data_IF_450599597874
#
_entry.id   IF_450599597874
#
_cell.length_a   1.000
_cell.length_b   1.000
_cell.length_c   1.000
_cell.angle_alpha   90.00
_cell.angle_beta   90.00
_cell.angle_gamma   90.00
#
_symmetry.space_group_name_H-M   'P 1'
#
loop_
_entity.id
_entity.type
_entity.pdbx_description
1 polymer ?
#
# COMPACT_ATOMS: atom_id res chain seq x y z
N UNK A 1 18.60 5.02 -17.95
CA UNK A 1 18.29 4.30 -16.62
C UNK A 1 18.07 2.62 -16.31
N UNK A 2 18.71 2.14 -15.60
CA UNK A 2 18.40 0.66 -15.70
C UNK A 2 17.89 0.46 -14.37
N UNK A 3 16.20 0.38 -14.51
CA UNK A 3 15.30 0.38 -13.49
C UNK A 3 15.80 -0.98 -11.97
N UNK A 4 15.74 -0.73 -10.84
CA UNK A 4 15.92 -1.70 -9.82
C UNK A 4 15.42 -3.11 -10.12
N UNK A 5 14.04 -2.96 -11.20
CA UNK A 5 13.48 -3.86 -11.72
C UNK A 5 14.26 -4.85 -13.38
N UNK A 6 15.33 -4.08 -13.40
CA UNK A 6 16.07 -4.31 -14.77
C UNK A 6 17.31 -4.82 -14.10
N UNK A 7 17.67 -4.72 -13.36
CA UNK A 7 18.63 -4.90 -12.29
C UNK A 7 18.21 -6.56 -11.75
N UNK A 8 17.22 -6.31 -11.67
CA UNK A 8 16.44 -7.83 -10.89
C UNK A 8 16.29 -8.78 -11.97
N UNK A 9 15.90 -8.77 -13.62
CA UNK A 9 15.38 -9.40 -14.02
C UNK A 9 17.27 -9.70 -15.04
N UNK A 10 18.03 -8.57 -14.50
CA UNK A 10 19.54 -9.08 -15.59
C UNK A 10 20.60 -9.32 -14.38
N UNK A 11 20.31 -9.55 -13.41
CA UNK A 11 20.93 -10.53 -12.11
C UNK A 11 20.48 -12.26 -12.38
N UNK A 12 18.99 -12.17 -12.91
CA UNK A 12 18.48 -13.40 -13.24
C UNK A 12 19.03 -13.98 -14.19
N UNK A 13 19.22 -12.67 -15.87
CA UNK A 13 19.48 -13.57 -16.55
C UNK A 13 21.00 -13.84 -16.70
N UNK A 14 21.96 -12.63 -15.70
CA UNK A 14 23.66 -13.09 -15.36
C UNK A 14 24.42 -14.16 -15.26
N UNK A 15 23.28 -15.30 -14.28
CA UNK A 15 23.68 -16.55 -13.43
C UNK A 15 23.44 -17.63 -14.62
N UNK A 16 22.97 -17.06 -15.90
CA UNK A 16 23.72 -18.17 -17.25
C UNK A 16 24.71 -17.69 -18.10
N UNK A 17 25.41 -16.54 -17.37
CA UNK A 17 26.52 -16.77 -18.00
C UNK A 17 27.65 -17.76 -18.03
N UNK A 18 27.78 -18.93 -18.46
CA UNK A 18 28.74 -19.62 -18.69
C UNK A 18 30.13 -19.04 -18.97
N UNK A 19 30.59 -19.04 -18.17
CA UNK A 19 32.21 -18.79 -18.22
C UNK A 19 32.67 -20.08 -19.09
N UNK A 20 32.92 -20.13 -20.37
CA UNK A 20 33.48 -20.79 -21.16
C UNK A 20 34.01 -20.30 -21.80
N UNK A 21 35.70 -20.55 -21.17
CA UNK A 21 37.16 -20.05 -21.59
C UNK A 21 37.62 -20.93 -20.45
N UNK A 22 38.71 -21.67 -20.63
CA UNK A 22 39.32 -22.62 -21.48
C UNK A 22 40.45 -22.88 -21.70
N UNK A 23 41.18 -23.35 -20.99
CA UNK A 23 42.52 -24.10 -21.10
C UNK A 23 43.70 -23.11 -21.26
N UNK A 24 44.76 -23.49 -19.97
CA UNK A 24 46.33 -23.59 -20.47
C UNK A 24 46.71 -24.88 -19.58
N UNK A 25 46.77 -25.93 -20.34
CA UNK A 25 47.91 -26.94 -19.81
C UNK A 25 47.49 -27.97 -18.49
N UNK A 26 47.11 -29.05 -19.03
CA UNK A 26 47.14 -29.99 -18.19
C UNK A 26 45.59 -30.00 -17.69
N UNK A 27 45.20 -31.02 -17.66
CA UNK A 27 43.96 -32.04 -18.14
C UNK A 27 43.21 -31.73 -16.51
N UNK A 28 42.21 -30.99 -16.53
CA UNK A 28 41.60 -30.07 -15.79
C UNK A 28 39.97 -30.97 -15.99
N UNK A 29 40.32 -31.74 -14.64
CA UNK A 29 39.08 -32.28 -14.24
C UNK A 29 37.94 -31.38 -13.95
N UNK A 30 37.24 -30.99 -14.31
CA UNK A 30 35.68 -30.45 -14.11
C UNK A 30 35.74 -31.24 -12.43
N UNK A 31 35.35 -30.16 -11.21
CA UNK A 31 35.45 -29.89 -10.49
C UNK A 31 34.17 -30.75 -9.76
N UNK A 32 33.96 -31.90 -10.10
CA UNK A 32 32.68 -31.79 -10.08
C UNK A 32 31.75 -31.81 -8.84
N UNK A 33 32.67 -32.04 -7.71
CA UNK A 33 31.91 -31.43 -6.55
C UNK A 33 31.79 -30.08 -6.49
N UNK A 34 33.00 -29.15 -7.15
CA UNK A 34 32.14 -27.91 -6.91
C UNK A 34 31.26 -27.43 -7.79
N UNK A 35 31.36 -28.33 -8.74
CA UNK A 35 30.05 -28.16 -9.70
C UNK A 35 28.59 -28.49 -8.73
N UNK A 36 28.57 -29.72 -8.42
CA UNK A 36 27.08 -29.97 -7.95
C UNK A 36 26.91 -29.43 -6.16
N UNK A 37 28.08 -28.72 -5.69
CA UNK A 37 27.29 -28.05 -4.48
C UNK A 37 27.23 -26.56 -4.69
N UNK A 38 27.26 -26.25 -6.27
CA UNK A 38 27.03 -25.06 -6.71
C UNK A 38 25.45 -25.10 -7.54
N UNK A 39 25.24 -25.76 -7.94
CA UNK A 39 23.99 -26.28 -8.37
C UNK A 39 23.12 -26.86 -7.07
N UNK A 40 23.53 -27.17 -5.92
CA UNK A 40 22.91 -27.29 -5.04
C UNK A 40 22.32 -26.06 -4.10
N UNK A 41 23.42 -25.32 -4.30
CA UNK A 41 23.11 -23.34 -3.88
C UNK A 41 22.11 -23.18 -4.61
N UNK A 42 22.01 -22.96 -5.84
CA UNK A 42 20.83 -22.73 -6.88
C UNK A 42 19.60 -23.30 -6.90
N UNK A 43 19.42 -24.41 -6.36
CA UNK A 43 18.39 -25.16 -6.22
C UNK A 43 17.62 -24.77 -5.05
N UNK A 44 18.42 -24.99 -3.91
CA UNK A 44 18.19 -24.11 -2.81
C UNK A 44 17.35 -22.90 -2.51
N UNK A 45 18.28 -21.59 -3.03
CA UNK A 45 17.75 -20.19 -3.67
C UNK A 45 16.46 -20.30 -4.53
N UNK A 46 16.12 -21.27 -5.81
CA UNK A 46 15.13 -21.10 -6.24
C UNK A 46 14.14 -21.55 -5.63
N UNK A 47 14.01 -22.62 -4.79
CA UNK A 47 13.06 -23.26 -3.71
C UNK A 47 12.50 -22.21 -2.40
N UNK A 48 13.69 -20.70 -2.44
CA UNK A 48 13.26 -20.05 -1.34
C UNK A 48 11.91 -18.98 -2.24
N UNK A 49 13.17 -18.68 -3.61
CA UNK A 49 12.12 -17.88 -4.19
C UNK A 49 10.84 -18.07 -4.55
N UNK A 50 11.09 -19.68 -4.46
CA UNK A 50 9.82 -19.82 -4.91
C UNK A 50 8.39 -19.74 -3.96
N UNK A 51 8.88 -20.19 -2.94
CA UNK A 51 8.28 -20.08 -1.68
C UNK A 51 7.70 -18.18 -1.23
N UNK A 52 8.65 -17.52 -1.22
CA UNK A 52 8.78 -16.04 -1.42
C UNK A 52 7.09 -16.02 -2.72
N UNK A 53 7.30 -15.91 -4.01
CA UNK A 53 6.37 -15.38 -4.68
C UNK A 53 5.08 -16.24 -3.96
N UNK A 54 4.88 -17.66 -3.75
CA UNK A 54 3.62 -18.31 -2.96
C UNK A 54 3.14 -17.80 -1.97
N UNK A 55 3.90 -17.12 -0.71
CA UNK A 55 3.66 -16.64 0.42
C UNK A 55 3.17 -14.99 0.03
N UNK A 56 4.06 -14.26 -0.94
CA UNK A 56 3.68 -12.82 -1.63
C UNK A 56 1.98 -12.92 -2.57
N UNK A 57 2.13 -13.87 -3.26
CA UNK A 57 1.11 -14.25 -4.12
C UNK A 57 -0.34 -14.20 -3.52
N UNK A 58 -0.14 -15.48 -2.27
CA UNK A 58 -1.30 -16.04 -1.40
C UNK A 58 -1.70 -13.94 -0.60
N UNK A 59 -0.60 -13.66 -0.25
CA UNK A 59 -1.04 -12.48 0.61
C UNK A 59 -1.78 -11.65 -0.47
N UNK A 60 -1.06 -11.25 -1.21
CA UNK A 60 -1.54 -9.85 -2.63
C UNK A 60 -3.38 -10.70 -3.09
N UNK A 61 -3.57 -11.86 -3.27
CA UNK A 61 -4.70 -12.37 -3.15
C UNK A 61 -5.53 -12.64 -2.79
N UNK A 62 -5.28 -12.61 -1.26
CA UNK A 62 -5.93 -12.61 -0.10
C UNK A 62 -6.54 -11.35 0.02
N UNK A 63 -6.05 -10.56 -0.08
CA UNK A 63 -5.94 -9.05 0.66
C UNK A 63 -6.34 -7.96 -0.34
N UNK A 64 -6.16 -8.20 -2.12
CA UNK A 64 -6.15 -7.40 -3.30
C UNK A 64 -7.43 -7.80 -3.57
N UNK A 65 -7.26 -9.38 -3.61
CA UNK A 65 -8.10 -10.09 -4.72
C UNK A 65 -9.83 -9.89 -4.56
N UNK A 66 -10.29 -10.36 -3.27
CA UNK A 66 -11.66 -10.40 -2.93
C UNK A 66 -12.67 -10.19 -1.28
N UNK A 67 -11.77 -9.57 -0.59
CA UNK A 67 -12.75 -8.88 0.52
C UNK A 67 -12.81 -7.36 0.40
N UNK A 68 -12.90 -7.13 -1.10
CA UNK A 68 -13.37 -4.99 -0.84
C UNK A 68 -13.90 -4.90 0.02
N UNK A 69 -13.87 -3.51 0.90
CA UNK A 69 -14.29 -3.07 2.07
C UNK A 69 -15.50 -2.20 1.29
N UNK A 70 -16.87 -2.25 1.95
CA UNK A 70 -17.97 -1.35 1.05
C UNK A 70 -18.46 -0.47 1.34
N UNK A 71 -18.54 1.03 0.87
CA UNK A 71 -19.16 1.87 1.89
C UNK A 71 -20.25 1.84 2.80
N UNK A 72 -20.76 0.48 3.18
CA UNK A 72 -21.95 0.04 4.06
C UNK A 72 -21.37 -0.60 5.18
N UNK A 73 -19.85 -0.96 5.20
CA UNK A 73 -19.16 -1.44 6.05
C UNK A 73 -18.59 -1.04 7.59
N UNK A 74 -18.02 -1.27 8.52
CA UNK A 74 -17.63 -0.98 9.18
C UNK A 74 -16.13 -0.37 9.23
N UNK A 75 -15.83 0.91 9.78
CA UNK A 75 -14.42 1.31 10.38
C UNK A 75 -13.02 0.07 10.31
N UNK A 76 -13.72 -0.44 11.57
CA UNK A 76 -12.71 -1.64 11.31
C UNK A 76 -12.91 -2.82 10.90
N UNK A 77 -13.81 -3.16 9.43
CA UNK A 77 -13.40 -4.50 8.15
C UNK A 77 -12.57 -3.52 7.45
N UNK A 78 -12.23 -2.42 7.14
CA UNK A 78 -10.89 -1.14 6.97
C UNK A 78 -9.80 -1.18 7.47
N UNK A 79 -9.72 -1.65 8.67
CA UNK A 79 -8.71 -1.70 9.28
C UNK A 79 -8.22 -3.05 9.36
N UNK A 80 -8.75 -4.50 9.41
CA UNK A 80 -8.83 -5.42 9.52
C UNK A 80 -7.93 -5.29 7.74
N UNK A 81 -8.19 -4.79 6.82
CA UNK A 81 -7.92 -4.96 5.74
C UNK A 81 -6.11 -4.74 5.50
N UNK A 82 -6.26 -3.63 6.00
CA UNK A 82 -4.58 -2.88 6.55
C UNK A 82 -3.72 -3.71 7.46
N UNK A 83 -4.55 -4.87 8.01
CA UNK A 83 -4.07 -5.22 8.92
C UNK A 83 -3.32 -6.44 8.17
N UNK A 84 -3.97 -7.29 7.63
CA UNK A 84 -4.12 -8.70 6.26
C UNK A 84 -2.88 -8.22 5.17
N UNK A 85 -2.97 -6.81 4.87
CA UNK A 85 -1.72 -6.36 4.10
C UNK A 85 -0.71 -6.56 4.56
N UNK A 86 -0.14 -5.45 5.80
CA UNK A 86 1.05 -5.63 6.81
C UNK A 86 1.28 -6.81 7.19
N UNK A 87 0.64 -7.73 7.24
CA UNK A 87 1.02 -9.47 8.04
C UNK A 87 1.36 -10.08 6.62
N UNK A 88 0.80 -9.61 5.48
CA UNK A 88 1.44 -10.21 4.17
C UNK A 88 3.02 -9.66 3.57
N UNK A 89 2.87 -8.69 4.08
CA UNK A 89 4.07 -7.92 3.53
C UNK A 89 5.27 -8.42 4.79
N UNK A 90 4.89 -8.23 6.02
CA UNK A 90 5.82 -8.91 7.26
C UNK A 90 6.06 -10.07 6.85
N UNK A 91 4.94 -11.09 6.35
CA UNK A 91 5.45 -12.45 6.05
C UNK A 91 6.70 -12.82 5.27
N UNK A 92 5.82 -12.10 3.33
CA UNK A 92 7.11 -11.91 2.86
C UNK A 92 8.92 -11.05 3.33
N UNK A 93 8.95 -10.09 4.43
CA UNK A 93 10.21 -9.80 4.56
C UNK A 93 10.55 -11.00 5.26
N UNK A 94 9.63 -11.55 5.99
CA UNK A 94 10.69 -12.74 6.70
C UNK A 94 11.63 -13.66 5.47
N UNK A 95 10.74 -14.19 4.90
CA UNK A 95 11.13 -15.10 3.93
C UNK A 95 12.43 -14.37 3.01
N UNK A 96 12.04 -13.28 2.53
CA UNK A 96 13.86 -12.85 2.01
C UNK A 96 14.74 -12.75 2.70
N UNK A 97 14.37 -12.13 4.27
CA UNK A 97 15.81 -12.74 5.61
C UNK A 97 15.99 -13.99 5.29
N UNK A 98 15.30 -14.96 5.51
CA UNK A 98 15.62 -16.25 5.43
C UNK A 98 16.57 -16.70 3.78
N UNK A 99 16.00 -16.05 2.72
CA UNK A 99 16.64 -16.05 1.35
C UNK A 99 18.05 -15.61 1.72
N UNK A 100 18.16 -14.52 2.31
CA UNK A 100 19.18 -13.85 2.51
C UNK A 100 20.32 -14.91 3.15
N UNK A 101 20.05 -15.46 4.13
CA UNK A 101 21.19 -16.24 4.75
C UNK A 101 21.41 -17.77 4.22
N UNK A 102 20.69 -18.06 3.33
CA UNK A 102 21.05 -18.87 2.10
C UNK A 102 21.68 -18.63 0.90
N UNK A 103 21.70 -17.57 0.67
CA UNK A 103 22.59 -16.95 -0.56
C UNK A 103 23.71 -16.49 0.10
N UNK A 104 23.80 -16.03 1.71
CA UNK A 104 25.24 -15.79 2.24
C UNK A 104 26.17 -16.81 2.41
N UNK A 105 25.37 -17.43 2.61
CA UNK A 105 26.39 -19.68 2.61
C UNK A 105 26.39 -20.39 1.49
N UNK A 106 25.87 -19.64 0.03
CA UNK A 106 26.31 -20.41 -1.04
C UNK A 106 27.54 -20.59 -1.34
N UNK A 107 27.93 -21.50 -1.96
CA UNK A 107 29.29 -22.41 -2.30
C UNK A 107 29.73 -22.35 -3.42
N UNK A 108 30.96 -22.11 -3.89
CA UNK A 108 31.41 -21.46 -5.40
C UNK A 108 30.79 -20.51 -6.30
N UNK A 109 30.13 -19.33 -5.41
CA UNK A 109 29.31 -18.51 -5.81
C UNK A 109 30.59 -17.32 -6.03
N UNK A 110 31.05 -16.43 -6.98
CA UNK A 110 31.55 -15.17 -6.81
C UNK A 110 30.98 -14.16 -5.58
N UNK A 111 32.08 -13.82 -4.21
CA UNK A 111 31.46 -13.17 -3.76
C UNK A 111 30.53 -11.68 -4.07
N UNK A 112 31.22 -11.24 -5.31
CA UNK A 112 30.65 -9.80 -5.39
C UNK A 112 28.93 -10.08 -5.93
N UNK A 113 29.02 -11.37 -6.64
CA UNK A 113 27.50 -11.43 -6.83
C UNK A 113 26.56 -11.66 -5.64
N UNK A 114 27.17 -12.31 -4.52
CA UNK A 114 26.62 -12.55 -3.36
C UNK A 114 26.26 -10.96 -3.04
N UNK A 115 27.22 -10.16 -2.78
CA UNK A 115 26.76 -9.03 -2.07
C UNK A 115 26.07 -7.88 -3.33
N UNK A 116 25.74 -8.33 -4.68
CA UNK A 116 24.91 -7.54 -5.56
C UNK A 116 23.46 -8.06 -4.88
N UNK A 117 23.29 -9.65 -4.75
CA UNK A 117 21.59 -9.95 -4.56
C UNK A 117 21.77 -9.48 -2.94
N UNK A 118 22.33 -9.98 -1.94
CA UNK A 118 21.92 -9.11 -0.66
C UNK A 118 21.66 -7.59 -0.75
N UNK A 119 22.39 -7.10 -1.52
CA UNK A 119 21.54 -5.84 -1.33
C UNK A 119 20.33 -5.49 -2.08
N UNK A 120 20.01 -6.17 -3.16
CA UNK A 120 18.58 -5.89 -4.28
C UNK A 120 17.43 -6.76 -2.99
N UNK A 121 18.24 -7.46 -1.86
CA UNK A 121 17.13 -7.98 -0.96
C UNK A 121 16.73 -6.92 0.14
N UNK A 122 18.00 -6.31 0.68
CA UNK A 122 18.10 -5.35 1.40
C UNK A 122 17.33 -4.17 0.64
N UNK A 123 17.43 -3.69 -0.01
CA UNK A 123 16.39 -2.63 -0.58
C UNK A 123 15.15 -2.71 -0.76
N UNK A 124 14.30 -3.86 -0.86
CA UNK A 124 13.49 -5.03 -1.00
C UNK A 124 12.85 -4.99 0.62
N UNK A 125 13.28 -4.99 1.37
CA UNK A 125 12.95 -5.28 2.99
C UNK A 125 12.84 -3.70 3.08
N UNK A 126 13.61 -2.46 3.11
CA UNK A 126 13.69 -1.36 3.59
C UNK A 126 12.37 -0.60 3.01
N UNK A 127 11.64 -1.24 1.95
CA UNK A 127 10.58 -0.58 1.28
C UNK A 127 9.59 -1.08 2.33
N UNK A 128 9.52 -2.69 2.29
CA UNK A 128 8.63 -3.17 2.92
C UNK A 128 8.04 -2.96 4.31
N UNK A 129 9.21 -2.15 5.09
CA UNK A 129 9.47 -1.91 6.40
C UNK A 129 8.36 -0.44 6.78
N UNK A 130 9.18 -0.50 5.83
CA UNK A 130 8.17 1.77 5.51
C UNK A 130 7.01 0.98 5.05
N UNK A 131 6.73 0.66 4.18
CA UNK A 131 4.71 0.24 3.93
C UNK A 131 4.71 -0.64 4.98
N UNK A 132 4.80 -1.34 5.48
CA UNK A 132 4.90 -1.97 7.26
C UNK A 132 4.37 -0.72 7.55
N UNK A 133 4.56 -0.40 8.41
CA UNK A 133 4.78 0.97 9.06
C UNK A 133 3.31 2.09 8.62
N UNK A 134 3.58 2.45 7.06
CA UNK A 134 2.20 2.99 6.89
C UNK A 134 0.72 1.96 7.28
N UNK A 135 0.94 1.05 6.95
CA UNK A 135 0.17 0.20 7.24
C UNK A 135 -0.60 -0.36 9.01
N UNK A 136 -0.03 -0.01 9.45
CA UNK A 136 0.08 -0.12 10.74
C UNK A 136 -0.66 1.22 11.34
N UNK A 137 0.28 2.36 10.97
CA UNK A 137 -1.08 3.44 11.00
C UNK A 137 -2.16 3.65 10.26
N UNK A 138 -2.58 3.35 9.57
CA UNK A 138 -3.83 3.22 8.54
C UNK A 138 -4.87 2.30 9.67
N UNK A 139 -4.26 0.88 10.29
CA UNK A 139 -5.09 0.02 11.10
C UNK A 139 -5.12 0.61 11.98
N UNK A 140 -4.50 1.35 12.74
CA UNK A 140 -4.37 2.07 14.39
C UNK A 140 -5.37 3.21 14.05
N UNK A 141 -5.68 3.74 13.35
CA UNK A 141 -6.24 5.21 12.84
C UNK A 141 -8.16 4.29 12.19
N UNK A 142 -8.25 3.11 12.15
CA UNK A 142 -9.29 2.58 11.73
C UNK A 142 -10.36 1.36 12.36
N UNK A 143 -9.74 1.32 13.86
CA UNK A 143 -10.18 0.03 14.63
C UNK A 143 -11.57 0.35 15.21
N UNK A 144 -12.16 1.72 15.29
CA UNK A 144 -13.38 2.12 15.20
C UNK A 144 -14.26 0.67 14.61
N UNK A 145 -15.40 1.02 15.93
CA UNK A 145 -16.62 -0.07 14.74
C UNK A 145 -17.88 0.47 14.60
N UNK A 146 -17.96 1.91 14.86
CA UNK A 146 -18.90 2.87 13.81
C UNK A 146 -18.52 2.32 12.20
N UNK A 147 -19.97 2.72 12.09
CA UNK A 147 -20.34 2.51 10.28
C UNK A 147 -19.09 3.70 9.28
N UNK A 148 -18.71 2.94 8.13
CA UNK A 148 -18.63 4.21 7.21
C UNK A 148 -19.31 5.28 6.76
N UNK A 149 -19.72 6.39 7.00
CA UNK A 149 -20.39 7.76 7.35
C UNK A 149 -21.45 7.33 8.30
N UNK A 150 -21.07 6.53 9.49
CA UNK A 150 -21.77 6.93 10.50
C UNK A 150 -22.17 8.05 10.60
N UNK A 151 -23.50 8.47 11.15
CA UNK A 151 -24.20 9.74 11.36
C UNK A 151 -25.35 9.68 12.13
N UNK A 152 -25.49 10.05 13.64
CA UNK A 152 -26.52 10.18 14.35
C UNK A 152 -27.19 11.16 14.50
N UNK A 153 -28.73 10.84 14.79
CA UNK A 153 -29.13 12.37 15.03
C UNK A 153 -28.90 12.78 16.54
N UNK A 154 -28.29 14.56 16.15
CA UNK A 154 -27.81 15.31 17.42
C UNK A 154 -26.72 16.64 16.68
N UNK A 155 -26.01 16.88 17.21
CA UNK A 155 -24.83 17.76 17.09
C UNK A 155 -23.68 17.18 16.00
N UNK A 156 -23.24 17.14 15.17
CA UNK A 156 -22.25 16.38 14.51
C UNK A 156 -20.81 16.86 15.30
N UNK A 157 -20.26 15.39 15.42
CA UNK A 157 -19.18 15.45 16.01
C UNK A 157 -18.48 15.67 15.46
N UNK A 158 -16.79 16.28 15.22
CA UNK A 158 -15.71 16.21 14.60
C UNK A 158 -14.92 15.21 14.39
N UNK A 159 -14.17 14.60 13.55
CA UNK A 159 -13.73 13.12 13.16
C UNK A 159 -12.27 13.66 13.80
N UNK A 160 -11.86 12.38 14.32
CA UNK A 160 -10.58 12.53 15.25
C UNK A 160 -9.36 12.74 14.17
N UNK A 161 -8.88 13.95 14.69
CA UNK A 161 -8.11 15.11 14.15
C UNK A 161 -6.56 13.97 13.95
N UNK A 162 -6.34 12.94 15.00
CA UNK A 162 -5.16 11.67 15.47
C UNK A 162 -5.67 11.17 13.84
N UNK A 163 -6.64 10.62 14.03
CA UNK A 163 -7.08 9.75 13.12
C UNK A 163 -6.61 9.35 11.83
N UNK A 164 -7.63 11.26 10.92
CA UNK A 164 -7.32 11.59 9.73
C UNK A 164 -6.11 12.31 9.30
N UNK A 165 -5.24 13.10 10.40
CA UNK A 165 -3.65 12.24 10.24
C UNK A 165 -3.13 11.37 9.84
N UNK A 166 -3.48 10.52 10.48
CA UNK A 166 -2.79 8.97 10.63
C UNK A 166 -3.32 8.33 9.25
N UNK A 167 -4.61 8.26 8.75
CA UNK A 167 -4.90 7.87 7.65
C UNK A 167 -4.47 9.39 6.41
N UNK A 168 -3.98 10.25 6.29
CA UNK A 168 -3.50 10.74 5.05
C UNK A 168 -1.59 10.15 4.95
N UNK A 169 -1.06 10.83 6.37
CA UNK A 169 0.09 10.21 6.45
C UNK A 169 0.16 8.75 5.81
N UNK A 170 -0.41 7.89 6.43
CA UNK A 170 0.05 6.63 5.81
C UNK A 170 -0.24 6.39 4.50
N UNK A 171 -0.78 6.94 3.41
CA UNK A 171 -1.42 7.19 2.62
C UNK A 171 0.02 7.86 1.54
N UNK A 172 0.09 8.85 2.59
CA UNK A 172 1.12 9.80 1.82
C UNK A 172 2.54 8.92 1.87
N UNK A 173 3.27 8.31 2.93
CA UNK A 173 4.18 7.01 2.76
C UNK A 173 3.75 6.25 2.13
N UNK A 174 2.81 5.58 1.45
CA UNK A 174 2.53 4.57 0.52
C UNK A 174 2.76 4.98 -0.93
N UNK A 175 2.62 6.52 -1.36
CA UNK A 175 2.70 7.11 -2.00
C UNK A 175 3.76 7.26 -3.09
N UNK A 176 4.56 7.62 -1.98
CA UNK A 176 5.94 8.17 -1.97
C UNK A 176 6.95 7.48 -2.31
N UNK A 177 6.79 6.02 -1.53
CA UNK A 177 7.32 4.52 -2.03
C UNK A 177 7.23 4.27 -3.20
N UNK A 178 5.83 4.07 -3.51
CA UNK A 178 5.47 3.80 -5.30
C UNK A 178 6.04 4.33 -6.54
N UNK A 179 5.66 5.89 -6.09
CA UNK A 179 7.06 6.77 -6.75
C UNK A 179 8.31 6.53 -6.96
N UNK A 180 8.87 6.31 -5.60
CA UNK A 180 10.87 5.85 -5.99
C UNK A 180 10.90 5.33 -7.22
N UNK A 181 9.76 4.38 -7.32
CA UNK A 181 9.66 2.89 -8.11
C UNK A 181 8.81 3.04 -9.79
N UNK A 182 9.08 4.47 -9.52
CA UNK A 182 8.61 4.70 -10.82
C UNK A 182 6.81 4.39 -10.97
N UNK A 183 6.45 4.58 -10.09
CA UNK A 183 4.56 4.60 -10.45
C UNK A 183 4.15 5.73 -10.49
N UNK A 184 3.79 6.26 -11.10
CA UNK A 184 2.64 7.50 -11.63
C UNK A 184 1.41 7.73 -11.16
N UNK A 185 0.99 8.44 -9.94
CA UNK A 185 0.03 8.93 -9.50
C UNK A 185 -0.64 9.60 -10.64
N UNK A 186 -2.10 9.11 -11.20
CA UNK A 186 -3.27 9.82 -12.18
C UNK A 186 -3.92 10.50 -11.49
N UNK A 187 -4.53 11.23 -11.89
CA UNK A 187 -5.73 12.00 -11.26
C UNK A 187 -7.05 11.31 -11.13
N UNK A 188 -6.69 10.18 -12.25
CA UNK A 188 -8.11 9.85 -12.03
C UNK A 188 -9.92 10.20 -12.79
N UNK A 189 -10.61 9.64 -12.17
CA UNK A 189 -12.21 10.52 -12.38
C UNK A 189 -12.72 10.50 -11.45
N UNK A 190 -13.20 11.65 -10.42
CA UNK A 190 -13.14 11.96 -9.07
C UNK A 190 -15.04 11.64 -8.88
N UNK A 191 -15.50 11.00 -10.61
CA UNK A 191 -17.07 11.13 -10.58
C UNK A 191 -17.55 12.42 -11.02
N UNK A 192 -19.22 12.47 -11.14
CA UNK A 192 -20.15 13.46 -11.45
C UNK A 192 -20.29 14.43 -10.20
N UNK A 193 -20.60 15.71 -10.46
CA UNK A 193 -21.30 16.21 -9.55
C UNK A 193 -22.07 15.79 -8.81
N UNK A 194 -22.20 15.83 -6.92
CA UNK A 194 -23.52 15.48 -6.56
C UNK A 194 -24.44 16.81 -6.52
N UNK A 195 -25.67 16.92 -6.88
CA UNK A 195 -26.67 17.99 -6.69
C UNK A 195 -26.62 18.37 -5.29
N UNK A 196 -26.68 19.86 -5.18
CA UNK A 196 -27.42 20.36 -4.00
C UNK A 196 -28.49 19.46 -3.28
N UNK A 197 -28.29 19.42 -1.46
CA UNK A 197 -29.40 18.99 -0.59
C UNK A 197 -30.77 19.19 -1.25
N UNK A 198 -31.63 18.65 -1.47
CA UNK A 198 -33.46 18.70 -1.50
C UNK A 198 -33.57 18.85 -0.44
N UNK A 199 -33.04 17.72 0.49
CA UNK A 199 -33.57 17.54 1.57
C UNK A 199 -32.59 16.94 3.00
N UNK A 200 -32.84 17.04 4.23
CA UNK A 200 -32.27 16.64 5.33
C UNK A 200 -31.72 15.46 5.32
N UNK A 201 -31.93 14.50 4.44
CA UNK A 201 -31.53 12.54 4.29
C UNK A 201 -30.73 12.50 3.28
N UNK A 202 -30.16 14.05 2.39
CA UNK A 202 -29.44 13.57 1.47
C UNK A 202 -27.85 13.39 1.25
N UNK A 203 -27.39 13.27 0.84
CA UNK A 203 -26.01 13.21 0.93
C UNK A 203 -25.05 13.93 1.50
N UNK A 204 -25.01 15.17 0.29
CA UNK A 204 -24.06 16.17 0.57
C UNK A 204 -24.90 17.22 2.21
N UNK A 205 -26.24 16.72 2.55
CA UNK A 205 -26.49 17.34 4.16
C UNK A 205 -25.63 17.14 4.81
N UNK A 206 -25.08 16.15 4.95
CA UNK A 206 -23.83 15.74 6.11
C UNK A 206 -22.52 17.18 6.44
N UNK A 207 -22.11 17.41 4.73
CA UNK A 207 -21.17 18.91 4.56
C UNK A 207 -21.44 20.11 4.89
N UNK A 208 -23.06 19.86 5.54
CA UNK A 208 -23.18 21.32 5.72
C UNK A 208 -24.53 22.07 4.64
N UNK A 209 -24.15 21.47 3.49
CA UNK A 209 -25.14 22.17 2.18
C UNK A 209 -26.41 22.21 2.71
N UNK A 210 -27.36 22.18 4.00
CA UNK A 210 -28.56 22.46 3.63
C UNK A 210 -28.53 23.48 5.15
N UNK A 211 -29.49 24.03 5.14
CA UNK A 211 -30.01 25.02 6.19
C UNK A 211 -30.39 24.44 7.45
N UNK A 212 -30.69 22.85 7.89
CA UNK A 212 -31.14 22.06 8.73
C UNK A 212 -30.01 21.22 9.15
N UNK A 213 -29.57 20.50 9.66
CA UNK A 213 -29.04 19.70 10.94
C UNK A 213 -29.13 18.33 9.95
N UNK A 214 -28.27 17.30 9.26
CA UNK A 214 -28.51 16.49 8.80
C UNK A 214 -29.32 15.24 9.81
N UNK A 215 -30.28 14.74 8.57
CA UNK A 215 -31.06 13.84 9.55
C UNK A 215 -30.04 11.60 9.34
N UNK A 216 -30.16 11.07 10.43
CA UNK A 216 -29.64 9.45 10.43
C UNK A 216 -30.08 9.09 9.13
N UNK A 217 -28.94 8.87 8.12
CA UNK A 217 -28.58 8.06 6.81
C UNK A 217 -28.35 8.75 6.08
N UNK A 218 -27.88 9.78 5.96
CA UNK A 218 -27.26 11.03 5.08
C UNK A 218 -25.74 10.67 4.92
N UNK A 219 -25.13 10.41 5.69
CA UNK A 219 -24.02 9.68 5.79
C UNK A 219 -23.23 8.70 5.37
N UNK A 220 -24.59 7.26 5.19
CA UNK A 220 -23.82 6.29 4.30
C UNK A 220 -24.46 6.66 3.02
N UNK A 221 -25.32 7.75 2.71
CA UNK A 221 -25.80 7.78 1.33
C UNK A 221 -24.44 8.73 0.76
N UNK A 222 -23.46 9.55 1.48
CA UNK A 222 -22.31 9.97 1.09
C UNK A 222 -21.27 9.32 0.84
N UNK A 223 -20.98 8.26 1.43
CA UNK A 223 -19.78 7.39 1.40
C UNK A 223 -20.48 6.73 0.58
N UNK A 224 -21.87 5.86 -0.25
CA UNK A 224 -21.97 5.94 -1.33
C UNK A 224 -22.36 6.28 -3.06
N UNK A 225 -21.74 7.51 -2.30
CA UNK A 225 -21.27 8.30 -3.61
C UNK A 225 -19.70 9.07 -4.17
N UNK A 226 -19.04 8.82 -2.37
CA UNK A 226 -17.54 8.71 -2.88
C UNK A 226 -17.32 7.03 -3.14
N UNK A 227 -17.61 6.34 -2.77
CA UNK A 227 -17.32 4.88 -3.53
C UNK A 227 -17.41 4.73 -4.97
N UNK A 228 -18.16 5.98 -5.80
CA UNK A 228 -18.27 6.00 -6.97
C UNK A 228 -16.96 6.41 -7.49
N UNK A 229 -16.14 7.22 -7.40
CA UNK A 229 -14.67 7.91 -7.24
C UNK A 229 -13.92 6.58 -7.72
N UNK A 230 -13.46 6.34 -8.70
CA UNK A 230 -12.45 5.22 -9.05
C UNK A 230 -11.15 5.97 -7.76
N UNK A 231 -10.02 4.71 -7.48
CA UNK A 231 -9.38 5.04 -6.32
C UNK A 231 -7.69 5.88 -6.78
N UNK A 232 -7.82 5.99 -8.28
CA UNK A 232 -6.66 6.78 -8.38
C UNK A 232 -7.48 8.10 -8.22
N UNK A 233 -8.25 8.57 -8.36
CA UNK A 233 -8.82 9.78 -8.01
C UNK A 233 -8.83 10.09 -6.11
N UNK A 234 -9.11 9.29 -6.12
CA UNK A 234 -9.13 9.05 -4.03
C UNK A 234 -7.81 9.03 -3.76
N UNK A 235 -6.56 8.67 -4.37
CA UNK A 235 -5.42 8.58 -3.93
C UNK A 235 -4.71 10.40 -4.43
N UNK A 236 -5.23 10.52 -5.21
CA UNK A 236 -4.65 11.61 -5.80
C UNK A 236 -5.33 12.94 -5.28
N UNK A 237 -6.15 13.04 -4.60
CA UNK A 237 -6.85 13.82 -3.43
C UNK A 237 -6.36 13.95 -2.08
N UNK A 238 -5.78 12.87 -1.66
CA UNK A 238 -5.32 12.49 -0.56
C UNK A 238 -3.96 12.50 -0.08
N UNK A 239 -3.14 12.17 -1.10
CA UNK A 239 -1.77 12.75 -1.17
C UNK A 239 -0.76 14.16 -0.90
N UNK A 240 -2.12 14.81 -1.37
CA UNK A 240 -1.55 16.20 -1.38
C UNK A 240 -2.57 16.86 -0.04
N UNK A 241 -3.79 16.13 1.01
CA UNK A 241 -3.92 16.67 1.54
C UNK A 241 -4.19 16.81 2.93
N UNK A 242 -4.47 17.90 4.19
CA UNK A 242 -3.79 18.27 5.14
C UNK A 242 -5.07 18.13 6.27
N UNK A 243 -4.49 17.58 7.24
CA UNK A 243 -5.62 18.26 8.23
C UNK A 243 -5.89 19.16 8.91
N UNK A 244 -7.06 20.03 8.99
CA UNK A 244 -7.15 21.31 9.19
C UNK A 244 -7.52 21.29 10.79
N UNK A 245 -7.95 21.66 11.76
CA UNK A 245 -8.36 22.02 12.77
C UNK A 245 -9.41 23.49 11.94
N UNK A 246 -10.72 23.09 11.91
CA UNK A 246 -11.91 23.65 11.47
C UNK A 246 -11.99 23.87 10.23
N UNK A 247 -11.58 22.93 9.58
CA UNK A 247 -12.07 22.77 8.26
C UNK A 247 -13.84 22.67 8.34
N UNK A 248 -14.09 24.02 8.12
CA UNK A 248 -15.26 24.38 7.46
C UNK A 248 -15.21 24.08 5.95
N UNK A 249 -15.53 23.77 5.68
CA UNK A 249 -16.71 23.48 4.44
C UNK A 249 -17.63 25.15 4.14
N UNK A 250 -17.35 26.26 3.93
CA UNK A 250 -17.60 27.37 3.66
C UNK A 250 -18.57 27.27 2.84
N UNK A 251 -19.81 27.88 2.71
CA UNK A 251 -20.84 27.82 1.90
C UNK A 251 -20.47 28.18 0.53
N UNK A 252 -20.11 27.50 -0.24
CA UNK A 252 -20.07 28.90 -1.82
C UNK A 252 -18.35 28.93 -2.01
N UNK A 253 -17.50 28.62 -1.48
CA UNK A 253 -16.30 28.29 -1.64
C UNK A 253 -15.75 27.19 -2.28
N UNK A 254 -15.35 27.34 -3.67
CA UNK A 254 -14.77 26.66 -4.66
C UNK A 254 -13.75 25.93 -4.00
N UNK A 255 -13.87 24.95 -3.20
CA UNK A 255 -12.89 23.55 -2.42
C UNK A 255 -12.68 22.54 -3.66
N UNK A 256 -11.48 22.31 -4.10
CA UNK A 256 -10.99 21.28 -4.54
C UNK A 256 -11.17 20.24 -4.52
N UNK A 257 -11.59 19.28 -5.24
CA UNK A 257 -12.03 18.16 -4.85
C UNK A 257 -10.60 17.60 -4.45
N UNK A 258 -11.49 16.98 -3.10
CA UNK A 258 -9.97 16.06 -2.47
C UNK A 258 -9.88 17.45 -1.10
N UNK A 259 -10.67 18.22 -0.67
CA UNK A 259 -10.07 19.15 0.86
C UNK A 259 -11.03 18.63 1.81
N UNK A 260 -10.23 17.27 2.30
CA UNK A 260 -10.64 16.81 3.76
C UNK A 260 -10.83 17.62 4.62
N UNK A 261 -12.26 17.33 5.38
CA UNK A 261 -12.58 18.44 6.60
C UNK A 261 -12.01 17.77 7.79
N UNK A 262 -11.14 18.12 8.25
CA UNK A 262 -10.84 17.65 9.82
C UNK A 262 -11.55 18.66 10.81
N UNK A 263 -12.94 19.10 10.86
CA UNK A 263 -13.40 20.11 12.41
C UNK A 263 -13.52 19.37 13.34
N UNK A 264 -12.90 20.01 14.41
CA UNK A 264 -13.13 19.86 15.91
C UNK A 264 -14.57 20.39 16.22
N UNK A 265 -15.11 21.69 15.33
CA UNK A 265 -16.18 22.16 15.66
C UNK A 265 -17.26 21.37 14.73
N UNK A 266 -19.08 21.97 15.07
CA UNK A 266 -20.00 21.46 13.95
C UNK A 266 -19.66 22.07 13.07
N UNK A 267 -19.97 21.23 11.48
CA UNK A 267 -20.05 21.59 10.79
C UNK A 267 -21.13 22.48 10.44
N UNK A 268 -21.00 24.10 10.90
CA UNK A 268 -22.08 24.93 10.69
C UNK A 268 -21.95 25.56 9.24
N UNK A 269 -23.38 25.30 8.36
CA UNK A 269 -23.57 25.35 6.98
C UNK A 269 -23.56 27.09 7.11
#
# INVERSE_FOLDING_TARGET
>A
MIDRVMIMMMVVVMVMGCNSGGVGGGEGKVDLAKKNSFLESLVKIGEGFQEIFGVFGSAVGDTLGFAAVKSDDKKNKVGEHFRKMGGGLTATKNKLNDLLSEISSAKNVDGSTIEVVKGVIKGANDVFERLITALTKLFGATTDSASIGDNAVGAGVGADKTGVEAVIGGIKTIVEEAVKVGIEIKPGNAGGQIAAANATTDAIAVLGGFNNNATAGSGPKLAAEVSKADSWAMIDKIKDATATILAQLTAGADKDAGTLAASNGNAAG
#
